data_IF_173855711541
#
_entry.id   IF_173855711541
#
_cell.length_a   1.000
_cell.length_b   1.000
_cell.length_c   1.000
_cell.angle_alpha   90.00
_cell.angle_beta   90.00
_cell.angle_gamma   90.00
#
_symmetry.space_group_name_H-M   'P 1'
#
loop_
_entity.id
_entity.type
_entity.pdbx_description
1 polymer ?
#
# COMPACT_ATOMS: atom_id res chain seq x y z
N UNK A 1 -74.51 53.64 -23.09
CA UNK A 1 -73.96 53.40 -21.99
C UNK A 1 -74.42 51.69 -22.11
N UNK A 2 -73.22 50.47 -21.70
CA UNK A 2 -73.29 49.55 -20.51
C UNK A 2 -72.16 49.05 -20.58
N UNK A 3 -71.32 49.54 -19.23
CA UNK A 3 -70.29 48.78 -19.15
C UNK A 3 -69.85 47.05 -18.83
N UNK A 4 -69.01 46.55 -19.36
CA UNK A 4 -69.16 45.55 -19.45
C UNK A 4 -67.48 44.85 -18.69
N UNK A 5 -67.68 43.99 -17.64
CA UNK A 5 -67.04 43.91 -16.72
C UNK A 5 -66.11 42.97 -16.97
N UNK A 6 -64.84 42.65 -17.82
CA UNK A 6 -63.67 41.40 -17.31
C UNK A 6 -62.72 40.70 -16.64
N UNK A 7 -63.27 40.07 -15.86
CA UNK A 7 -63.30 39.09 -14.58
C UNK A 7 -61.65 38.50 -15.11
N UNK A 8 -60.45 38.63 -14.66
CA UNK A 8 -59.23 38.13 -14.72
C UNK A 8 -59.40 37.11 -14.02
N UNK A 9 -59.18 36.03 -14.21
CA UNK A 9 -58.88 34.65 -13.52
C UNK A 9 -57.00 34.69 -13.72
N UNK A 10 -56.93 34.72 -12.61
CA UNK A 10 -55.32 34.31 -12.55
C UNK A 10 -55.45 32.93 -12.03
N UNK A 11 -54.64 31.95 -12.83
CA UNK A 11 -54.18 30.78 -12.21
C UNK A 11 -52.72 30.97 -11.82
N UNK A 12 -52.99 30.44 -10.29
CA UNK A 12 -51.37 30.17 -9.77
C UNK A 12 -50.94 28.80 -10.05
N UNK A 13 -50.21 28.39 -11.37
CA UNK A 13 -49.87 27.38 -11.39
C UNK A 13 -48.75 27.31 -10.30
N UNK A 14 -48.86 26.32 -9.29
CA UNK A 14 -47.70 25.82 -8.13
C UNK A 14 -46.95 24.79 -9.00
N UNK A 15 -45.66 25.16 -9.07
CA UNK A 15 -44.95 24.34 -9.60
C UNK A 15 -44.20 23.80 -8.24
N UNK A 16 -44.66 22.34 -8.20
CA UNK A 16 -43.59 21.76 -7.24
C UNK A 16 -42.26 20.85 -7.54
N UNK A 17 -41.22 21.79 -7.49
CA UNK A 17 -39.63 21.76 -7.36
C UNK A 17 -39.68 20.34 -6.55
N UNK A 18 -39.50 19.18 -7.16
CA UNK A 18 -39.41 17.87 -6.21
C UNK A 18 -37.66 18.29 -6.30
N UNK A 19 -37.08 18.70 -5.06
CA UNK A 19 -35.69 18.66 -4.42
C UNK A 19 -35.22 17.14 -4.55
N UNK A 20 -35.02 16.77 -5.78
CA UNK A 20 -33.93 15.20 -5.87
C UNK A 20 -32.92 15.77 -4.95
N UNK A 21 -33.12 14.92 -3.64
CA UNK A 21 -31.53 14.70 -2.56
C UNK A 21 -31.42 13.93 -3.49
N UNK A 22 -30.09 14.13 -3.79
CA UNK A 22 -28.83 13.27 -4.31
C UNK A 22 -28.50 12.79 -2.90
N UNK A 23 -28.73 11.53 -2.35
CA UNK A 23 -27.66 10.77 -1.25
C UNK A 23 -26.33 10.73 -2.15
N UNK A 24 -25.45 11.89 -1.97
CA UNK A 24 -24.23 11.36 -1.82
C UNK A 24 -23.57 9.62 -0.90
N UNK A 25 -23.18 8.72 -2.01
CA UNK A 25 -22.66 7.28 -1.36
C UNK A 25 -22.42 8.10 -0.28
N UNK A 26 -22.06 7.24 1.33
CA UNK A 26 -21.04 7.22 1.79
C UNK A 26 -19.71 6.76 1.59
N UNK A 27 -18.60 7.52 1.99
CA UNK A 27 -17.31 7.57 1.25
C UNK A 27 -16.28 7.32 2.48
N UNK A 28 -15.39 6.24 2.11
CA UNK A 28 -14.29 6.48 3.37
C UNK A 28 -13.01 6.05 2.53
N UNK A 29 -12.20 7.40 3.04
CA UNK A 29 -11.13 7.34 2.70
C UNK A 29 -10.23 6.48 3.39
N UNK A 30 -9.34 5.32 2.98
CA UNK A 30 -8.19 4.49 3.39
C UNK A 30 -6.37 4.66 2.63
N UNK A 31 -5.99 4.98 3.52
CA UNK A 31 -4.36 5.23 3.46
C UNK A 31 -3.82 3.94 3.45
N UNK A 32 -3.24 3.15 2.77
CA UNK A 32 -3.52 1.60 2.50
C UNK A 32 -1.61 1.87 2.19
N UNK A 33 -0.74 1.29 2.90
CA UNK A 33 0.63 0.25 2.12
C UNK A 33 0.60 -0.23 0.63
N UNK A 34 1.63 0.46 -0.28
CA UNK A 34 0.88 -0.44 -1.55
C UNK A 34 1.31 -1.52 -1.60
N UNK A 35 1.63 -2.32 -0.68
CA UNK A 35 1.61 -3.48 -1.05
C UNK A 35 0.04 -4.33 -0.77
N UNK A 36 -0.55 -3.42 -0.58
CA UNK A 36 -2.26 -3.56 0.13
C UNK A 36 -3.16 -3.71 -1.49
N UNK A 37 -2.52 -3.01 -2.89
CA UNK A 37 -2.85 -2.87 -3.88
C UNK A 37 -4.47 -3.76 -4.36
N UNK A 38 -3.67 -4.62 -5.14
CA UNK A 38 -4.55 -6.21 -5.18
C UNK A 38 -6.06 -6.33 -4.30
N UNK A 39 -5.37 -6.68 -3.07
CA UNK A 39 -6.70 -7.26 -2.09
C UNK A 39 -7.39 -6.01 -1.59
N UNK A 40 -6.94 -4.86 -1.46
CA UNK A 40 -7.56 -4.21 -1.17
C UNK A 40 -9.11 -3.48 -1.94
N UNK A 41 -8.43 -3.32 -3.34
CA UNK A 41 -9.30 -2.82 -4.15
C UNK A 41 -9.61 -3.88 -4.52
N UNK A 42 -10.07 -5.55 -4.19
CA UNK A 42 -11.02 -6.47 -4.74
C UNK A 42 -12.19 -6.56 -3.05
N UNK A 43 -11.70 -6.00 -1.95
CA UNK A 43 -12.08 -5.71 -1.10
C UNK A 43 -12.90 -4.74 -1.42
N UNK A 44 -12.77 -3.80 -1.79
CA UNK A 44 -13.36 -2.49 -1.72
C UNK A 44 -14.79 -2.72 -2.84
N UNK A 45 -14.35 -3.42 -3.48
CA UNK A 45 -15.63 -3.00 -4.37
C UNK A 45 -16.43 -4.38 -3.92
N UNK A 46 -16.26 -5.41 -3.27
CA UNK A 46 -17.07 -6.08 -2.40
C UNK A 46 -18.14 -5.51 -1.47
N UNK A 47 -17.17 -5.13 -0.62
CA UNK A 47 -17.82 -4.20 -0.06
C UNK A 47 -18.90 -2.66 -0.50
N UNK A 48 -18.50 -2.17 -1.61
CA UNK A 48 -19.55 -1.21 -2.33
C UNK A 48 -20.66 -1.81 -2.59
N UNK A 49 -20.40 -3.29 -3.30
CA UNK A 49 -21.50 -3.90 -3.73
C UNK A 49 -22.44 -4.20 -2.23
N UNK A 50 -22.10 -4.92 -1.38
CA UNK A 50 -22.68 -4.84 -0.58
C UNK A 50 -23.36 -4.00 0.86
N UNK A 51 -22.43 -2.84 0.76
CA UNK A 51 -23.16 -2.07 1.43
C UNK A 51 -23.69 -0.61 1.23
N UNK A 52 -23.50 -0.17 -0.21
CA UNK A 52 -23.35 0.80 -0.88
C UNK A 52 -22.32 2.16 -0.64
N UNK A 53 -21.35 1.53 0.06
CA UNK A 53 -20.23 2.36 0.68
C UNK A 53 -19.05 2.59 -0.66
N UNK A 54 -18.76 3.65 -0.90
CA UNK A 54 -17.93 3.67 -1.45
C UNK A 54 -16.05 3.72 -0.96
N UNK A 55 -15.02 2.96 -1.33
CA UNK A 55 -14.04 3.34 -0.46
C UNK A 55 -13.21 3.43 -1.24
N UNK A 56 -12.52 4.73 -1.06
CA UNK A 56 -11.52 5.05 -1.48
C UNK A 56 -10.05 5.34 -1.13
N UNK A 57 -9.22 4.64 -1.86
CA UNK A 57 -8.30 4.27 -1.43
C UNK A 57 -7.01 4.61 -1.57
N UNK A 58 -5.58 5.32 -0.97
CA UNK A 58 -4.92 5.73 -1.67
C UNK A 58 -3.25 4.32 -1.24
N UNK A 59 -2.69 4.31 -2.18
CA UNK A 59 -1.86 3.43 -2.14
C UNK A 59 0.15 4.01 -2.23
N UNK A 60 0.63 4.18 -1.27
CA UNK A 60 1.93 4.65 -1.43
C UNK A 60 2.87 3.58 -0.22
N UNK A 61 4.03 4.34 -0.02
CA UNK A 61 4.54 3.32 1.35
C UNK A 61 4.29 4.24 2.55
N UNK A 62 4.30 3.40 3.62
CA UNK A 62 3.45 3.62 4.71
C UNK A 62 4.32 5.13 5.41
N UNK A 63 5.44 4.88 5.37
CA UNK A 63 6.17 6.66 5.67
C UNK A 63 5.71 7.93 4.86
N UNK A 64 5.35 7.77 3.38
CA UNK A 64 5.11 8.50 3.08
C UNK A 64 3.66 8.87 3.14
N UNK A 65 2.46 8.18 3.52
CA UNK A 65 1.33 7.95 3.96
C UNK A 65 0.99 8.59 5.62
N UNK A 66 1.67 7.93 6.40
CA UNK A 66 2.04 8.68 7.43
C UNK A 66 2.36 9.60 7.60
N UNK A 67 3.21 10.50 6.63
CA UNK A 67 3.58 11.82 6.75
C UNK A 67 2.34 12.52 6.12
N UNK A 68 1.81 12.10 4.81
CA UNK A 68 0.78 12.90 4.41
C UNK A 68 -0.56 13.17 5.88
N UNK A 69 -0.66 12.37 6.26
CA UNK A 69 -1.53 12.07 7.16
C UNK A 69 -1.07 13.28 8.76
N UNK A 70 0.16 13.24 8.58
CA UNK A 70 0.90 14.73 9.74
C UNK A 70 0.63 16.30 9.43
N UNK A 71 0.48 16.06 8.10
CA UNK A 71 0.62 17.36 6.92
C UNK A 71 -0.97 17.79 6.70
N UNK A 72 -2.22 16.38 7.39
CA UNK A 72 -3.16 16.46 7.55
C UNK A 72 -4.32 16.28 6.38
N UNK A 73 -3.86 15.22 5.00
CA UNK A 73 -4.24 14.60 4.93
C UNK A 73 -5.82 13.91 4.93
N UNK A 74 -7.06 13.63 4.50
CA UNK A 74 -8.27 13.43 5.19
C UNK A 74 -7.93 11.95 4.65
N UNK A 75 -7.41 11.26 5.89
CA UNK A 75 -7.61 9.76 6.08
C UNK A 75 -9.07 9.30 6.90
N UNK A 76 -9.83 8.26 6.60
CA UNK A 76 -10.28 7.68 7.96
C UNK A 76 -9.95 6.56 8.44
N UNK A 77 -8.66 5.95 7.30
CA UNK A 77 -8.76 4.56 7.57
C UNK A 77 -6.75 4.45 7.34
N UNK A 78 -5.68 4.30 8.39
CA UNK A 78 -4.10 3.94 8.28
C UNK A 78 -4.43 2.72 8.01
N UNK A 79 -3.63 1.90 7.07
CA UNK A 79 -3.10 0.76 7.36
C UNK A 79 -1.47 0.61 6.65
N UNK A 80 -1.02 0.52 7.65
CA UNK A 80 0.73 0.34 7.37
C UNK A 80 1.13 -1.21 7.65
N UNK A 81 2.03 -1.39 6.39
CA UNK A 81 2.99 -2.46 6.60
C UNK A 81 4.24 -2.68 7.27
N UNK A 82 4.31 -1.48 8.47
CA UNK A 82 5.00 -2.47 9.17
C UNK A 82 4.51 -1.32 10.54
N UNK A 83 5.04 -1.78 11.46
CA UNK A 83 4.16 -1.54 13.37
C UNK A 83 5.01 -0.01 13.68
N UNK A 84 6.36 0.29 12.54
CA UNK A 84 7.14 1.63 13.15
C UNK A 84 6.58 2.91 12.92
N UNK A 85 5.53 2.47 11.22
CA UNK A 85 4.96 4.20 11.46
C UNK A 85 3.55 3.98 11.11
N UNK A 86 2.82 2.77 12.03
CA UNK A 86 1.56 3.00 12.98
C UNK A 86 2.15 3.56 13.98
N UNK A 87 3.64 3.48 14.88
CA UNK A 87 3.58 3.58 16.29
C UNK A 87 3.94 5.26 15.73
N UNK A 88 4.53 5.70 14.33
CA UNK A 88 4.97 7.07 14.22
C UNK A 88 3.52 7.85 14.34
N UNK A 89 2.50 7.24 13.52
CA UNK A 89 1.47 8.02 13.54
C UNK A 89 0.36 8.31 14.78
N UNK A 90 0.77 7.35 15.60
CA UNK A 90 0.11 6.89 17.55
C UNK A 90 0.84 8.02 18.24
N UNK A 91 2.32 8.16 18.17
CA UNK A 91 2.75 9.03 18.79
C UNK A 91 3.02 10.69 18.64
N UNK A 92 2.64 11.21 17.31
CA UNK A 92 1.77 12.12 16.48
C UNK A 92 0.20 12.40 16.92
N UNK A 93 -0.16 11.61 17.62
CA UNK A 93 -1.61 11.76 17.59
C UNK A 93 -2.92 12.10 16.73
N UNK A 94 -2.32 11.43 15.60
CA UNK A 94 -2.86 11.15 14.44
C UNK A 94 -4.40 10.44 14.60
N UNK A 95 -4.10 9.10 15.03
CA UNK A 95 -4.88 7.97 15.54
C UNK A 95 -6.05 7.77 16.31
N UNK A 96 -7.03 7.57 16.08
CA UNK A 96 -8.08 7.26 17.08
C UNK A 96 -7.71 6.51 18.27
N UNK A 97 -7.72 6.80 19.39
CA UNK A 97 -6.98 5.99 20.46
C UNK A 97 -7.56 4.57 20.35
N UNK A 98 -6.80 3.13 20.48
CA UNK A 98 -7.68 2.16 20.94
C UNK A 98 -8.37 1.26 19.84
N UNK A 99 -8.13 2.22 18.38
CA UNK A 99 -8.15 1.06 17.30
C UNK A 99 -7.24 0.87 16.59
N UNK A 100 -6.19 0.61 17.34
CA UNK A 100 -5.13 0.01 16.53
C UNK A 100 -5.33 -1.59 16.63
N UNK A 101 -4.95 -2.68 15.58
CA UNK A 101 -4.83 -3.75 16.18
C UNK A 101 -3.98 -4.20 14.68
N UNK A 102 -3.03 -5.71 14.92
CA UNK A 102 -2.74 -6.16 13.70
C UNK A 102 -3.99 -7.07 12.98
N UNK A 103 -4.21 -6.77 11.70
CA UNK A 103 -4.80 -7.21 10.79
C UNK A 103 -4.14 -8.28 10.15
N UNK A 104 -2.68 -8.54 10.24
CA UNK A 104 -1.97 -9.57 8.50
C UNK A 104 -0.88 -10.18 8.87
N UNK A 105 -0.47 -10.85 8.86
CA UNK A 105 1.00 -11.21 8.58
C UNK A 105 1.80 -10.99 7.28
N UNK A 106 3.11 -10.96 6.88
CA UNK A 106 3.84 -11.24 5.24
C UNK A 106 4.95 -11.90 5.70
N UNK A 107 5.53 -12.04 5.18
CA UNK A 107 6.72 -13.09 4.43
C UNK A 107 7.51 -11.66 3.71
N UNK A 108 8.98 -11.72 3.66
CA UNK A 108 10.13 -10.55 3.24
C UNK A 108 10.60 -12.08 2.27
N UNK A 109 10.68 -11.70 0.86
CA UNK A 109 10.70 -12.46 -0.12
C UNK A 109 12.09 -11.58 -1.41
N UNK A 110 12.53 -13.01 -1.96
CA UNK A 110 13.71 -12.46 -2.93
C UNK A 110 12.78 -12.69 -4.01
N UNK A 111 12.73 -12.12 -4.90
CA UNK A 111 12.24 -12.09 -6.51
C UNK A 111 13.24 -12.03 -7.58
N UNK A 112 12.41 -12.80 -8.75
CA UNK A 112 13.61 -12.57 -10.04
C UNK A 112 12.76 -12.46 -11.45
N UNK A 113 12.43 -11.98 -12.44
CA UNK A 113 12.00 -12.13 -13.46
C UNK A 113 11.35 -13.26 -13.54
N UNK A 114 10.20 -13.40 -14.18
CA UNK A 114 9.66 -14.85 -14.04
C UNK A 114 9.99 -15.87 -15.37
N UNK A 115 11.08 -15.14 -16.59
CA UNK A 115 11.90 -16.40 -17.00
C UNK A 115 13.28 -16.48 -16.82
N UNK A 116 13.45 -15.73 -15.71
CA UNK A 116 15.38 -15.58 -14.84
C UNK A 116 15.66 -17.02 -14.35
N UNK A 117 17.15 -17.72 -15.16
CA UNK A 117 17.56 -18.96 -14.99
C UNK A 117 17.64 -19.42 -13.54
N UNK A 118 17.75 -18.48 -12.92
CA UNK A 118 18.03 -18.41 -11.04
C UNK A 118 16.10 -19.19 -10.57
N UNK A 119 16.48 -20.69 -10.37
CA UNK A 119 15.56 -20.90 -9.56
C UNK A 119 15.11 -20.57 -7.83
N UNK A 120 16.31 -20.80 -7.36
CA UNK A 120 15.97 -21.35 -6.05
C UNK A 120 17.42 -20.94 -5.35
N UNK A 121 17.45 -19.78 -4.25
CA UNK A 121 18.60 -19.31 -3.24
C UNK A 121 17.70 -19.71 -2.42
N UNK A 122 18.46 -20.50 -1.54
CA UNK A 122 19.01 -20.61 0.06
C UNK A 122 19.50 -19.59 0.64
N UNK A 123 19.07 -18.31 1.49
CA UNK A 123 19.52 -17.32 1.91
C UNK A 123 19.76 -17.86 3.51
N UNK A 124 21.47 -17.46 3.56
CA UNK A 124 21.58 -17.60 4.70
C UNK A 124 23.16 -16.42 5.06
N UNK A 125 23.93 -16.97 5.90
CA UNK A 125 25.50 -16.14 5.82
C UNK A 125 26.12 -16.25 5.05
N UNK A 126 26.05 -17.00 4.24
CA UNK A 126 27.19 -17.94 3.11
C UNK A 126 26.61 -17.54 1.90
N UNK A 127 24.98 -16.71 1.74
CA UNK A 127 24.73 -16.33 0.08
C UNK A 127 25.86 -15.10 -0.31
N UNK A 128 26.39 -15.44 -1.74
CA UNK A 128 27.26 -14.54 -2.38
C UNK A 128 26.31 -13.43 -3.64
N UNK A 129 25.73 -12.41 -2.74
CA UNK A 129 25.07 -11.80 -3.13
C UNK A 129 25.81 -10.88 -4.44
N UNK A 130 27.04 -10.77 -4.53
CA UNK A 130 27.59 -9.68 -5.53
C UNK A 130 27.45 -11.33 -6.40
N UNK A 131 27.33 -12.40 -6.63
CA UNK A 131 27.42 -13.30 -7.57
C UNK A 131 26.07 -13.78 -7.98
N UNK A 132 24.76 -13.19 -7.13
CA UNK A 132 23.74 -13.29 -7.97
C UNK A 132 23.36 -12.36 -8.87
N UNK A 133 23.73 -10.89 -8.12
CA UNK A 133 23.53 -10.13 -9.00
C UNK A 133 23.91 -9.91 -10.28
N UNK A 134 24.92 -10.04 -10.66
CA UNK A 134 25.85 -10.39 -12.26
C UNK A 134 25.93 -9.13 -11.92
N UNK A 135 26.76 -8.11 -11.35
CA UNK A 135 26.68 -6.72 -12.11
C UNK A 135 25.65 -6.16 -12.03
N UNK A 136 24.58 -6.43 -11.75
CA UNK A 136 22.78 -5.83 -11.71
C UNK A 136 22.75 -5.12 -9.77
N UNK A 137 21.83 -4.98 -9.60
CA UNK A 137 21.26 -4.10 -8.72
C UNK A 137 20.37 -4.98 -8.20
N UNK A 138 19.90 -4.59 -6.95
CA UNK A 138 19.18 -5.45 -5.38
C UNK A 138 17.60 -3.96 -5.93
N UNK A 139 16.92 -4.31 -6.47
CA UNK A 139 15.29 -3.46 -6.28
C UNK A 139 14.90 -3.51 -4.62
N UNK A 140 14.60 -2.45 -4.30
CA UNK A 140 13.85 -2.28 -2.78
C UNK A 140 13.36 -1.05 -2.80
N UNK A 141 12.79 -1.26 -1.64
CA UNK A 141 12.12 -0.21 -1.25
C UNK A 141 13.20 0.99 -0.13
N UNK A 142 13.43 2.02 -0.15
CA UNK A 142 14.13 2.66 0.23
C UNK A 142 14.83 2.35 1.73
N UNK A 143 15.66 1.80 1.89
CA UNK A 143 15.72 0.82 3.98
C UNK A 143 15.75 2.20 4.55
N UNK A 144 16.41 3.37 4.42
CA UNK A 144 15.81 4.65 5.27
C UNK A 144 14.62 5.14 6.33
N UNK A 145 13.54 4.69 5.51
CA UNK A 145 11.98 5.23 5.56
C UNK A 145 11.20 3.64 4.79
N UNK A 146 10.87 3.30 3.59
CA UNK A 146 9.96 2.12 3.36
C UNK A 146 10.41 0.78 4.00
N UNK A 147 9.07 0.49 4.43
CA UNK A 147 8.79 -0.61 5.11
C UNK A 147 9.62 -2.00 4.72
N UNK A 148 9.25 -2.30 3.83
CA UNK A 148 10.09 -3.62 2.75
C UNK A 148 11.46 -3.61 3.35
N UNK A 149 12.04 -1.97 2.66
CA UNK A 149 13.45 -1.40 3.15
C UNK A 149 14.10 -1.59 4.70
N UNK A 150 13.20 -1.55 5.12
CA UNK A 150 13.89 -1.40 6.75
C UNK A 150 13.48 -2.81 7.28
N UNK A 151 12.92 -4.07 6.73
CA UNK A 151 13.27 -5.13 7.40
C UNK A 151 14.20 -5.92 6.18
N UNK A 152 14.29 -5.35 5.08
CA UNK A 152 15.63 -6.22 4.11
C UNK A 152 16.60 -5.67 4.81
N UNK A 153 16.94 -4.37 5.33
CA UNK A 153 18.15 -4.04 5.99
C UNK A 153 18.45 -4.55 7.41
N UNK A 154 17.25 -4.94 8.18
CA UNK A 154 17.52 -5.60 9.36
C UNK A 154 18.06 -7.00 8.71
N UNK A 155 17.49 -7.84 7.85
CA UNK A 155 17.56 -9.10 7.52
C UNK A 155 18.95 -9.04 7.28
N UNK A 156 19.53 -8.48 6.28
CA UNK A 156 20.89 -8.44 5.45
C UNK A 156 21.78 -7.79 6.79
N UNK A 157 21.39 -7.18 7.58
CA UNK A 157 22.77 -6.82 8.39
C UNK A 157 22.66 -7.90 9.63
N UNK A 158 21.46 -8.66 10.00
CA UNK A 158 21.73 -10.10 10.72
C UNK A 158 22.29 -11.09 9.76
N UNK A 159 22.17 -11.51 8.79
CA UNK A 159 22.99 -11.93 7.94
C UNK A 159 24.51 -11.84 7.86
N UNK A 160 25.07 -10.56 7.86
CA UNK A 160 26.25 -10.05 7.96
C UNK A 160 26.55 -9.43 6.27
N UNK A 161 25.86 -9.35 5.72
CA UNK A 161 25.69 -8.53 4.27
C UNK A 161 25.25 -7.48 4.06
N UNK A 162 25.01 -6.62 4.66
CA UNK A 162 24.79 -4.99 4.97
C UNK A 162 25.31 -4.19 4.02
N UNK A 163 26.63 -4.41 4.09
CA UNK A 163 27.96 -3.13 3.71
C UNK A 163 28.33 -4.10 2.48
N UNK A 164 27.63 -5.26 2.23
CA UNK A 164 28.50 -5.77 0.39
C UNK A 164 26.90 -5.05 -0.57
N UNK A 165 25.60 -5.27 0.27
CA UNK A 165 24.40 -5.07 -0.54
C UNK A 165 24.10 -3.54 -0.63
N UNK A 166 24.67 -2.77 0.54
CA UNK A 166 23.46 -1.67 0.56
C UNK A 166 24.72 -0.47 -0.87
N UNK A 167 25.64 -0.48 -1.58
CA UNK A 167 26.19 0.02 -2.46
C UNK A 167 25.46 -0.78 -3.38
N UNK A 168 24.63 -1.54 -4.10
CA UNK A 168 24.22 -2.42 -5.20
C UNK A 168 22.40 -2.21 -5.01
N UNK A 169 22.26 -1.45 -3.99
CA UNK A 169 20.74 -1.61 -4.11
C UNK A 169 20.21 -0.58 -5.11
N UNK A 170 19.42 -0.90 -5.46
CA UNK A 170 18.16 0.07 -6.45
C UNK A 170 16.90 0.84 -5.63
N UNK A 171 17.32 1.83 -5.22
CA UNK A 171 16.11 1.95 -4.13
C UNK A 171 14.97 3.00 -4.39
N UNK A 172 13.84 2.14 -4.45
CA UNK A 172 12.78 2.44 -4.95
C UNK A 172 12.19 3.37 -3.44
N UNK A 173 10.82 4.46 -4.07
CA UNK A 173 9.71 4.72 -2.99
C UNK A 173 8.69 4.11 -2.39
N UNK A 174 8.69 2.76 -2.54
CA UNK A 174 7.52 2.07 -2.10
C UNK A 174 7.80 0.51 -2.83
N UNK A 175 7.18 -0.59 -2.10
CA UNK A 175 7.41 -1.46 -2.43
C UNK A 175 7.25 -2.42 -3.86
N UNK A 176 6.07 -1.39 -4.45
CA UNK A 176 5.63 -2.10 -6.01
C UNK A 176 6.45 -1.54 -6.97
N UNK A 177 6.91 -0.46 -6.76
CA UNK A 177 8.12 0.24 -7.68
C UNK A 177 9.38 -0.41 -7.75
N UNK A 178 9.38 -0.90 -6.43
CA UNK A 178 10.93 -1.93 -6.62
C UNK A 178 10.64 -3.26 -7.65
N UNK A 179 9.21 -3.71 -7.07
CA UNK A 179 8.96 -5.14 -8.13
C UNK A 179 8.71 -4.72 -9.71
N UNK A 180 8.41 -3.68 -9.77
CA UNK A 180 8.27 -3.27 -11.18
C UNK A 180 9.70 -3.21 -12.05
N UNK A 181 10.54 -2.86 -11.28
CA UNK A 181 11.72 -3.01 -11.68
C UNK A 181 12.25 -3.96 -12.43
N UNK A 182 11.88 -5.17 -11.63
CA UNK A 182 12.50 -6.60 -11.59
C UNK A 182 11.68 -7.18 -12.50
N UNK A 183 9.89 -6.90 -12.72
CA UNK A 183 9.36 -7.22 -13.76
C UNK A 183 9.65 -7.00 -15.13
N UNK A 184 10.05 -5.78 -15.12
CA UNK A 184 10.78 -4.75 -16.71
C UNK A 184 12.27 -5.61 -16.61
N UNK A 185 12.40 -6.17 -16.29
CA UNK A 185 14.30 -6.88 -15.84
C UNK A 185 15.45 -5.72 -15.77
N UNK A 186 15.00 -4.37 -15.43
CA UNK A 186 15.99 -3.46 -14.86
C UNK A 186 16.76 -3.70 -14.03
N UNK A 187 16.41 -5.06 -13.01
CA UNK A 187 16.76 -5.59 -11.65
C UNK A 187 16.79 -7.08 -11.96
N UNK A 188 18.34 -7.53 -11.27
CA UNK A 188 18.11 -9.21 -11.81
C UNK A 188 17.19 -9.45 -10.90
N UNK A 189 16.61 -9.19 -9.26
CA UNK A 189 16.57 -9.52 -8.18
C UNK A 189 15.83 -8.48 -7.16
N UNK A 190 14.65 -8.71 -6.78
CA UNK A 190 14.14 -7.50 -6.00
C UNK A 190 13.70 -8.25 -4.36
N UNK A 191 13.83 -7.41 -3.27
CA UNK A 191 13.18 -7.80 -2.25
C UNK A 191 11.53 -7.21 -1.90
N UNK A 192 10.53 -8.22 -1.64
CA UNK A 192 9.33 -7.57 -1.41
C UNK A 192 8.81 -8.65 -0.88
N UNK A 193 6.99 -8.27 -0.39
CA UNK A 193 6.57 -8.98 0.31
C UNK A 193 5.82 -10.47 -0.38
N UNK A 194 5.95 -11.38 0.23
CA UNK A 194 5.06 -12.81 -0.31
C UNK A 194 3.77 -12.28 -0.86
N UNK A 195 3.22 -11.29 -0.31
CA UNK A 195 1.89 -10.89 -1.00
C UNK A 195 1.44 -10.36 -2.55
N UNK A 196 2.65 -9.42 -2.61
CA UNK A 196 3.39 -8.80 -3.59
C UNK A 196 3.74 -9.88 -5.11
N UNK A 197 4.62 -10.91 -4.84
CA UNK A 197 4.79 -11.80 -5.68
C UNK A 197 3.64 -12.50 -6.26
N UNK A 198 2.61 -12.69 -4.98
CA UNK A 198 1.53 -13.55 -5.76
C UNK A 198 0.73 -12.59 -6.64
N UNK A 199 1.29 -11.20 -6.19
CA UNK A 199 -0.07 -10.55 -7.16
C UNK A 199 0.67 -10.16 -8.81
N UNK A 200 1.51 -10.59 -9.19
CA UNK A 200 2.62 -10.75 -10.32
C UNK A 200 2.38 -11.72 -11.11
N UNK A 201 2.54 -11.51 -12.45
CA UNK A 201 2.66 -13.01 -13.47
C UNK A 201 3.95 -12.44 -13.87
N UNK A 202 4.61 -11.30 -13.64
CA UNK A 202 5.96 -11.65 -14.42
C UNK A 202 7.30 -11.92 -13.49
N UNK A 203 6.93 -12.13 -12.35
CA UNK A 203 8.31 -12.26 -11.48
C UNK A 203 8.19 -13.69 -10.70
N UNK A 204 8.87 -14.29 -9.78
CA UNK A 204 9.02 -15.74 -9.56
C UNK A 204 9.54 -15.30 -7.55
N UNK A 205 9.39 -16.07 -6.68
CA UNK A 205 9.90 -16.34 -5.62
C UNK A 205 11.41 -17.24 -6.47
N UNK A 206 12.39 -16.32 -5.43
CA UNK A 206 13.84 -17.28 -5.64
C UNK A 206 14.02 -17.61 -3.94
N UNK A 207 13.67 -17.01 -3.48
CA UNK A 207 14.20 -17.04 -1.61
C UNK A 207 13.11 -16.49 -1.15
N UNK A 208 13.33 -16.99 0.51
CA UNK A 208 12.22 -16.26 1.52
C UNK A 208 13.43 -16.24 2.46
N UNK A 209 13.36 -15.09 3.05
CA UNK A 209 14.27 -14.58 4.04
C UNK A 209 14.08 -15.38 5.47
N UNK A 210 14.66 -16.30 6.37
CA UNK A 210 14.82 -16.76 7.65
C UNK A 210 14.10 -15.67 8.32
N UNK A 211 12.69 -16.21 9.19
CA UNK A 211 12.44 -15.39 10.25
C UNK A 211 13.09 -14.31 11.39
N UNK A 212 13.85 -15.44 11.63
CA UNK A 212 14.46 -15.35 12.77
C UNK A 212 16.15 -13.87 11.73
N UNK A 213 15.56 -13.47 10.87
CA UNK A 213 17.10 -12.34 10.32
C UNK A 213 16.14 -10.92 10.53
N UNK A 214 14.94 -10.83 10.69
CA UNK A 214 14.03 -10.26 11.09
C UNK A 214 12.65 -9.66 11.87
N UNK A 215 12.62 -8.95 12.39
CA UNK A 215 11.11 -8.17 12.93
C UNK A 215 9.76 -9.17 12.04
N UNK A 216 8.94 -9.93 12.85
CA UNK A 216 7.55 -10.41 12.27
C UNK A 216 7.43 -9.07 11.37
N UNK A 217 6.48 -9.51 9.74
CA UNK A 217 6.37 -8.67 9.03
C UNK A 217 4.34 -8.88 9.39
N UNK A 218 4.22 -7.09 10.09
CA UNK A 218 2.98 -7.48 10.62
C UNK A 218 2.63 -6.17 9.92
N UNK A 219 0.91 -5.83 9.64
CA UNK A 219 0.58 -5.45 9.20
C UNK A 219 -0.58 -4.52 10.01
N UNK A 220 -0.58 -3.95 10.88
CA UNK A 220 -1.22 -2.77 11.46
C UNK A 220 -2.45 -2.14 10.93
N UNK A 221 -3.54 -1.82 11.40
CA UNK A 221 -4.52 -0.84 10.94
C UNK A 221 -5.17 0.18 12.00
N UNK A 222 -5.34 1.44 11.90
CA UNK A 222 -6.22 2.20 12.73
C UNK A 222 -6.63 3.36 12.15
N UNK A 223 -8.04 3.89 13.22
CA UNK A 223 -8.97 4.73 12.56
C UNK A 223 -8.01 6.35 12.49
N UNK A 224 -8.22 7.46 11.88
CA UNK A 224 -7.32 8.49 11.97
C UNK A 224 -8.95 9.80 12.60
#
# INVERSE_FOLDING_TARGET
MKKGLVSLLAGATLTLTMASHSFAADKITVFAAASLTNALNEISEQYKKDTNVEVVASYASSSTLARQIEQGAPANLFISADQQWMDFAIDKKLMVENTRYTLLGNELVLIAPKDAKIDKVEINKQTDWKKLLDGGRLAVGDPDHVPVGIYAKEALSNLGAWETVDPLLARTNNVRSGMALVERQEAPLGIVYGSDAVASQKVKVVGVFPADTHKPVEIPNGDC
#
